data_IF_789346555350
#
_entry.id   IF_789346555350
#
_cell.length_a   1.000
_cell.length_b   1.000
_cell.length_c   1.000
_cell.angle_alpha   90.00
_cell.angle_beta   90.00
_cell.angle_gamma   90.00
#
_symmetry.space_group_name_H-M   'P 1'
#
loop_
_entity.id
_entity.type
_entity.pdbx_description
1 polymer ?
#
# COMPACT_ATOMS: atom_id res chain seq x y z
N UNK A 1 -2.83 6.70 -11.43
CA UNK A 1 -3.04 4.95 -11.25
C UNK A 1 -1.70 4.69 -10.55
N UNK A 2 -1.77 4.42 -9.14
CA UNK A 2 -0.96 4.29 -8.21
C UNK A 2 -1.40 2.46 -8.16
N UNK A 3 -0.47 1.93 -8.23
CA UNK A 3 -0.25 0.17 -7.56
C UNK A 3 0.78 -0.17 -6.35
N UNK A 4 0.29 -0.84 -5.22
CA UNK A 4 1.43 -0.99 -4.22
C UNK A 4 2.15 -2.86 -4.35
N UNK A 5 3.25 -2.62 -4.05
CA UNK A 5 3.85 -4.32 -3.72
C UNK A 5 4.91 -4.28 -3.23
N UNK A 6 5.08 -5.38 -2.86
CA UNK A 6 6.16 -5.37 -1.62
C UNK A 6 7.64 -5.83 -2.15
N UNK A 7 8.54 -5.18 -2.01
CA UNK A 7 9.96 -5.61 -2.64
C UNK A 7 10.79 -6.37 -1.79
N UNK A 8 10.85 -7.92 -2.18
CA UNK A 8 11.54 -8.58 -1.00
C UNK A 8 12.53 -8.63 -1.24
N UNK A 9 13.65 -8.09 -2.18
CA UNK A 9 14.55 -8.25 -2.70
C UNK A 9 15.50 -6.88 -1.53
N UNK A 10 14.58 -5.64 -1.50
CA UNK A 10 14.79 -4.89 -0.53
C UNK A 10 14.19 -4.32 0.64
N UNK A 11 13.70 -5.36 1.07
CA UNK A 11 12.26 -5.55 1.90
C UNK A 11 11.70 -4.54 2.47
N UNK A 12 11.28 -3.59 1.45
CA UNK A 12 10.67 -2.68 1.14
C UNK A 12 9.04 -2.53 0.29
N UNK A 13 8.00 -1.41 0.83
CA UNK A 13 7.36 -1.24 0.08
C UNK A 13 7.12 -0.37 -1.29
N UNK A 14 6.92 -0.61 -2.28
CA UNK A 14 7.12 0.06 -3.42
C UNK A 14 5.63 0.35 -4.39
N UNK A 15 5.24 1.99 -3.47
CA UNK A 15 3.98 2.24 -4.38
C UNK A 15 4.42 2.98 -5.52
N UNK A 16 3.58 2.24 -6.74
CA UNK A 16 4.28 2.86 -8.18
C UNK A 16 3.38 3.38 -8.91
N UNK A 17 3.62 4.54 -9.40
CA UNK A 17 2.32 5.37 -10.18
C UNK A 17 3.12 5.37 -11.55
N UNK A 18 1.97 5.90 -12.63
CA UNK A 18 2.34 6.42 -13.32
C UNK A 18 2.44 7.93 -13.70
N UNK A 19 2.51 8.34 -12.52
CA UNK A 19 3.02 9.71 -12.52
C UNK A 19 4.49 10.30 -13.70
N UNK A 20 4.41 11.02 -14.58
CA UNK A 20 5.64 10.96 -15.36
C UNK A 20 7.22 11.91 -14.57
N UNK A 21 6.42 12.84 -13.48
CA UNK A 21 7.08 13.99 -12.55
C UNK A 21 8.00 12.89 -11.63
N UNK A 22 7.29 11.85 -11.12
CA UNK A 22 8.25 10.97 -9.83
C UNK A 22 9.45 10.91 -10.04
N UNK A 23 10.04 10.84 -9.23
CA UNK A 23 12.27 10.55 -9.06
C UNK A 23 12.38 9.51 -9.82
N UNK A 24 11.70 8.55 -9.95
CA UNK A 24 12.07 6.84 -10.63
C UNK A 24 11.61 6.34 -11.99
N UNK A 25 10.30 8.02 -12.26
CA UNK A 25 9.36 7.61 -13.39
C UNK A 25 10.46 8.75 -14.94
N UNK A 26 10.88 9.21 -14.18
CA UNK A 26 11.91 10.27 -15.13
C UNK A 26 13.22 9.58 -15.62
N UNK A 27 13.14 9.56 -16.94
CA UNK A 27 14.58 9.20 -17.72
C UNK A 27 15.74 9.69 -17.61
N UNK A 28 15.53 11.33 -17.13
CA UNK A 28 16.85 11.79 -16.98
C UNK A 28 16.89 12.23 -15.44
N UNK A 29 18.03 11.90 -15.30
CA UNK A 29 18.87 12.54 -13.18
C UNK A 29 18.53 13.76 -13.48
N UNK A 30 18.99 14.61 -11.92
CA UNK A 30 19.20 15.90 -12.27
C UNK A 30 20.25 16.41 -12.55
N UNK A 31 21.51 15.64 -12.89
CA UNK A 31 22.62 16.05 -13.18
C UNK A 31 22.56 15.81 -15.03
N UNK A 32 21.61 15.46 -15.67
CA UNK A 32 21.07 15.27 -16.89
C UNK A 32 21.37 14.15 -17.41
N UNK A 33 21.92 13.01 -16.35
CA UNK A 33 22.57 11.53 -17.01
C UNK A 33 20.80 11.22 -17.40
N UNK A 34 21.10 9.77 -18.00
CA UNK A 34 20.46 8.82 -18.38
C UNK A 34 20.30 8.20 -17.18
N UNK A 35 18.70 7.74 -16.98
CA UNK A 35 18.36 6.63 -16.12
C UNK A 35 17.97 5.44 -16.80
N UNK A 36 18.24 4.38 -16.82
CA UNK A 36 18.96 3.09 -16.85
C UNK A 36 17.58 2.45 -16.26
N UNK A 37 16.91 2.65 -15.42
CA UNK A 37 15.89 2.32 -14.60
C UNK A 37 14.58 3.36 -14.13
N UNK A 38 13.71 3.03 -15.26
CA UNK A 38 12.92 4.08 -15.11
C UNK A 38 11.62 3.08 -15.14
N UNK A 39 10.73 3.38 -14.12
CA UNK A 39 9.46 2.42 -13.58
C UNK A 39 8.30 2.14 -14.72
N UNK A 40 8.71 3.62 -15.89
CA UNK A 40 7.25 3.69 -16.48
C UNK A 40 7.47 2.28 -17.55
N UNK A 41 8.59 1.58 -17.67
CA UNK A 41 9.12 1.09 -18.37
C UNK A 41 8.80 -0.43 -18.33
N UNK A 42 8.13 -0.38 -17.12
CA UNK A 42 7.80 -1.81 -16.22
C UNK A 42 6.28 -1.72 -17.34
N UNK A 43 5.73 -3.20 -17.87
CA UNK A 43 4.74 -3.44 -17.95
C UNK A 43 3.74 -3.21 -17.73
N UNK A 44 2.66 -2.81 -17.45
CA UNK A 44 1.16 -2.71 -17.07
C UNK A 44 0.91 -4.34 -16.32
N UNK A 45 0.73 -5.33 -17.19
CA UNK A 45 0.52 -6.47 -16.72
C UNK A 45 1.53 -6.71 -15.53
N UNK A 46 2.87 -6.68 -15.38
CA UNK A 46 3.41 -7.31 -14.82
C UNK A 46 3.31 -6.44 -13.09
N UNK A 47 3.40 -5.24 -13.03
CA UNK A 47 2.97 -4.89 -12.17
C UNK A 47 1.91 -4.97 -11.56
N UNK A 48 0.90 -5.48 -11.95
CA UNK A 48 -0.61 -6.12 -12.12
C UNK A 48 -0.19 -7.72 -11.13
N UNK A 49 0.55 -8.17 -11.85
CA UNK A 49 1.24 -9.79 -11.27
C UNK A 49 1.72 -9.86 -10.31
N UNK A 50 2.78 -8.18 -10.14
CA UNK A 50 3.51 -8.18 -8.79
C UNK A 50 2.49 -7.53 -7.68
N UNK A 51 1.29 -6.61 -7.79
CA UNK A 51 0.76 -6.27 -6.98
C UNK A 51 -0.38 -7.15 -6.21
N UNK A 52 -0.31 -8.29 -6.67
CA UNK A 52 -1.22 -9.44 -6.86
C UNK A 52 -0.85 -10.68 -6.14
N UNK A 53 0.61 -10.73 -6.39
CA UNK A 53 1.28 -12.27 -6.20
C UNK A 53 1.20 -12.40 -4.65
N UNK A 54 0.15 -13.02 -3.97
CA UNK A 54 -0.45 -13.00 -2.58
C UNK A 54 0.58 -14.41 -1.97
N UNK A 55 1.41 -13.95 -0.89
CA UNK A 55 2.65 -15.17 -0.82
C UNK A 55 1.54 -16.06 -0.49
N UNK A 56 2.19 -17.73 -0.29
CA UNK A 56 1.39 -19.04 -0.30
C UNK A 56 0.62 -19.20 -1.33
N UNK A 57 -0.37 -18.29 -1.76
CA UNK A 57 -1.12 -18.85 -2.90
C UNK A 57 -0.71 -18.43 -4.51
N UNK A 58 0.56 -17.53 -4.65
CA UNK A 58 0.74 -17.23 -5.77
C UNK A 58 2.31 -17.29 -6.20
N UNK A 59 2.80 -17.36 -7.00
CA UNK A 59 4.71 -17.15 -6.76
C UNK A 59 4.94 -15.73 -6.75
N UNK A 60 5.80 -15.41 -6.51
CA UNK A 60 6.76 -14.24 -6.52
C UNK A 60 6.69 -13.83 -8.03
N UNK A 61 6.78 -12.44 -8.33
CA UNK A 61 6.95 -12.12 -9.64
C UNK A 61 8.70 -11.34 -9.70
N UNK A 62 9.07 -11.76 -10.71
CA UNK A 62 10.55 -11.05 -10.72
C UNK A 62 10.74 -10.25 -11.84
N UNK A 63 10.75 -8.59 -11.36
CA UNK A 63 10.80 -7.59 -12.40
C UNK A 63 11.84 -7.22 -12.30
N UNK A 64 12.53 -6.76 -13.80
CA UNK A 64 13.30 -6.37 -14.51
C UNK A 64 13.01 -4.28 -14.50
N UNK A 65 14.22 -4.10 -13.69
CA UNK A 65 14.10 -2.11 -13.66
C UNK A 65 15.50 -2.13 -14.23
N UNK A 66 15.53 -1.62 -15.45
CA UNK A 66 16.77 -1.66 -16.03
C UNK A 66 18.12 -2.64 -15.63
N UNK A 67 19.32 -2.49 -15.40
CA UNK A 67 19.99 -3.60 -15.35
C UNK A 67 20.14 -4.82 -13.80
N UNK A 68 18.48 -3.96 -13.49
CA UNK A 68 18.68 -4.85 -11.93
C UNK A 68 17.31 -5.68 -12.09
N UNK A 69 17.02 -6.86 -10.99
CA UNK A 69 16.02 -7.92 -11.05
C UNK A 69 15.86 -7.58 -9.41
N UNK A 70 14.33 -7.79 -9.15
CA UNK A 70 13.26 -7.22 -7.89
C UNK A 70 12.55 -8.78 -7.89
N UNK A 71 12.15 -9.35 -7.16
CA UNK A 71 11.51 -10.37 -6.66
C UNK A 71 10.43 -9.31 -5.70
N UNK A 72 9.10 -9.47 -6.28
CA UNK A 72 7.64 -8.75 -5.78
C UNK A 72 6.79 -9.90 -5.18
N UNK A 73 6.30 -9.50 -3.63
CA UNK A 73 4.92 -10.08 -3.49
C UNK A 73 3.70 -8.82 -3.62
N UNK A 74 2.77 -9.64 -2.88
CA UNK A 74 1.67 -8.48 -3.00
C UNK A 74 1.82 -7.28 -1.79
N UNK A 75 1.71 -6.12 -1.87
CA UNK A 75 1.09 -4.93 -1.42
C UNK A 75 0.38 -5.27 -0.27
N UNK A 76 -0.51 -6.29 -0.23
CA UNK A 76 -1.25 -6.20 1.04
C UNK A 76 -0.45 -6.69 2.38
N UNK A 77 0.70 -7.31 2.34
CA UNK A 77 1.45 -7.73 3.07
C UNK A 77 2.46 -6.13 3.68
N UNK A 78 2.26 -4.96 3.17
CA UNK A 78 3.08 -3.84 3.74
C UNK A 78 2.13 -2.81 4.35
N UNK A 79 2.25 -1.75 4.83
CA UNK A 79 1.67 -0.79 5.68
C UNK A 79 0.60 0.16 4.53
N UNK A 80 1.00 -0.48 3.59
CA UNK A 80 -0.51 0.33 2.18
C UNK A 80 -1.50 -0.81 1.73
N UNK A 81 -1.65 -1.94 2.23
CA UNK A 81 -2.64 -2.88 2.15
C UNK A 81 -4.34 -2.16 2.13
N UNK A 82 -4.45 -0.64 2.89
CA UNK A 82 -5.14 0.15 2.56
C UNK A 82 -4.27 1.08 1.74
N UNK A 83 -4.40 1.50 0.68
CA UNK A 83 -3.42 2.88 -0.35
C UNK A 83 -3.66 4.08 0.18
N UNK A 84 -5.15 4.17 0.72
CA UNK A 84 -5.89 5.39 0.81
C UNK A 84 -4.99 6.67 0.86
N UNK A 85 -4.73 6.31 2.12
CA UNK A 85 -3.73 7.67 2.49
C UNK A 85 -2.08 7.93 2.21
N UNK A 86 -1.69 6.69 1.49
CA UNK A 86 -0.64 6.91 0.57
C UNK A 86 -0.68 7.81 -0.91
N UNK A 87 -2.22 7.89 -1.38
CA UNK A 87 -2.88 7.90 -2.89
C UNK A 87 -2.96 9.37 -2.25
N UNK A 88 -3.42 9.82 -0.82
CA UNK A 88 -3.75 11.11 -0.68
C UNK A 88 -2.27 11.81 -0.53
N UNK A 89 -1.50 11.28 0.32
CA UNK A 89 -0.37 12.09 0.09
C UNK A 89 0.72 12.14 -1.59
N UNK A 90 0.29 10.74 -2.17
CA UNK A 90 1.07 10.87 -3.86
C UNK A 90 0.22 12.49 -4.52
N UNK A 91 -0.79 12.48 -4.17
CA UNK A 91 -1.44 13.75 -4.46
C UNK A 91 -1.53 14.88 -4.11
N UNK A 92 -0.73 15.33 -3.16
CA UNK A 92 -0.66 16.77 -2.06
C UNK A 92 0.49 16.82 -2.09
N UNK A 93 1.39 16.07 -1.21
CA UNK A 93 2.86 16.38 -1.04
C UNK A 93 4.21 16.74 -2.33
N UNK A 94 4.55 17.70 -2.14
CA UNK A 94 5.70 18.46 -3.31
C UNK A 94 6.80 17.11 -3.75
N UNK A 95 7.16 16.41 -2.73
CA UNK A 95 7.98 15.40 -3.16
C UNK A 95 7.42 14.68 -4.80
N UNK A 96 6.21 14.23 -4.61
CA UNK A 96 5.68 13.85 -5.63
C UNK A 96 5.24 14.25 -6.44
N UNK A 97 5.42 15.53 -6.51
CA UNK A 97 4.94 17.17 -8.01
C UNK A 97 4.13 16.95 -8.50
N UNK A 98 2.94 16.50 -7.71
CA UNK A 98 1.59 16.33 -8.42
C UNK A 98 0.66 17.78 -7.62
N UNK A 99 1.11 18.54 -6.14
CA UNK A 99 0.58 18.83 -5.38
C UNK A 99 -0.92 19.67 -5.60
N UNK A 100 -1.68 18.71 -5.64
CA UNK A 100 -2.92 18.62 -5.81
C UNK A 100 -3.89 19.99 -4.02
N UNK A 101 -4.55 20.48 -4.46
CA UNK A 101 -5.21 22.06 -3.57
C UNK A 101 -5.74 20.76 -2.85
N UNK A 102 -5.39 20.96 -1.62
CA UNK A 102 -6.12 20.73 -0.74
C UNK A 102 -7.20 21.54 0.18
N UNK A 103 -8.30 20.64 0.96
CA UNK A 103 -9.57 21.25 1.45
C UNK A 103 -10.45 20.50 1.15
N UNK A 104 -11.40 20.26 2.31
CA UNK A 104 -12.64 20.10 2.31
C UNK A 104 -13.42 19.99 1.06
N UNK A 105 -13.95 21.08 0.12
CA UNK A 105 -14.32 21.47 -1.29
C UNK A 105 -13.47 21.15 -2.10
N UNK A 106 -12.08 20.65 -2.08
CA UNK A 106 -11.10 20.56 -3.31
C UNK A 106 -10.72 19.36 -3.24
N UNK A 107 -10.74 18.21 -2.36
CA UNK A 107 -10.17 16.82 -2.64
C UNK A 107 -11.12 15.98 -1.71
N UNK A 108 -11.59 14.94 -2.71
CA UNK A 108 -12.53 13.70 -2.04
C UNK A 108 -11.39 12.28 -2.26
N UNK A 109 -11.07 11.69 -0.89
CA UNK A 109 -10.69 10.29 -0.47
C UNK A 109 -11.33 9.40 -0.61
N UNK A 110 -12.24 8.10 -1.77
CA UNK A 110 -13.06 7.32 -1.38
C UNK A 110 -12.12 5.96 -1.28
N UNK A 111 -12.14 5.35 -0.26
CA UNK A 111 -11.60 3.77 -0.15
C UNK A 111 -12.46 3.11 -0.44
N UNK A 112 -12.32 2.06 -1.25
CA UNK A 112 -13.45 1.06 -1.27
C UNK A 112 -12.68 -0.18 -1.11
N UNK A 113 -12.89 -1.21 -0.51
CA UNK A 113 -12.55 -2.26 0.32
C UNK A 113 -13.00 -3.33 0.15
N UNK A 114 -12.89 -4.84 0.24
CA UNK A 114 -13.76 -5.93 0.11
C UNK A 114 -14.53 -6.29 0.99
N UNK A 115 -13.88 -5.52 2.23
CA UNK A 115 -15.00 -5.90 3.16
C UNK A 115 -13.86 -6.99 4.01
N UNK A 116 -14.14 -7.22 5.59
CA UNK A 116 -13.50 -7.45 6.46
C UNK A 116 -14.34 -8.59 7.47
N UNK A 117 -13.98 -9.13 7.55
CA UNK A 117 -14.04 -10.57 8.09
C UNK A 117 -13.26 -10.62 10.03
N UNK A 118 -13.78 -10.25 10.78
CA UNK A 118 -13.04 -10.20 12.27
C UNK A 118 -13.50 -11.90 12.60
N UNK A 119 -11.95 -12.24 12.54
CA UNK A 119 -11.43 -13.61 13.24
C UNK A 119 -11.86 -13.50 14.63
N UNK A 120 -12.65 -13.11 15.07
CA UNK A 120 -13.18 -13.35 16.50
C UNK A 120 -13.49 -14.34 17.12
N UNK A 121 -12.30 -14.96 17.78
CA UNK A 121 -12.47 -16.22 18.50
C UNK A 121 -12.75 -15.85 20.30
N UNK A 122 -13.79 -15.82 20.29
CA UNK A 122 -14.26 -15.85 21.97
C UNK A 122 -13.73 -16.88 23.00
N UNK A 123 -13.64 -18.15 22.38
CA UNK A 123 -13.29 -19.11 23.06
C UNK A 123 -11.28 -19.80 22.94
N UNK A 124 -10.70 -18.87 22.50
CA UNK A 124 -9.73 -19.36 22.65
C UNK A 124 -9.04 -19.15 24.04
N UNK A 125 -8.57 -20.49 23.65
CA UNK A 125 -7.47 -20.80 25.36
C UNK A 125 -5.83 -20.53 24.91
N UNK A 126 -5.17 -19.77 25.89
CA UNK A 126 -3.88 -19.46 26.01
C UNK A 126 -3.66 -20.40 25.59
N UNK A 127 -3.41 -21.93 25.78
CA UNK A 127 -2.70 -23.08 25.83
C UNK A 127 -2.77 -22.90 24.23
N UNK A 128 -3.81 -23.12 23.40
CA UNK A 128 -4.17 -22.81 21.53
C UNK A 128 -2.82 -21.87 21.23
N UNK A 129 -2.60 -21.43 21.54
CA UNK A 129 -1.79 -19.78 21.35
C UNK A 129 -0.09 -20.53 20.98
N UNK A 130 -0.04 -22.22 20.36
CA UNK A 130 0.79 -22.73 19.77
C UNK A 130 2.03 -21.79 18.51
N UNK A 131 2.93 -22.44 18.00
CA UNK A 131 3.72 -21.98 17.46
C UNK A 131 2.89 -21.75 15.65
N UNK A 132 2.41 -22.87 15.64
CA UNK A 132 1.27 -22.76 14.51
C UNK A 132 0.29 -22.22 13.79
N UNK A 133 -0.52 -22.05 15.78
CA UNK A 133 -1.34 -21.18 15.75
C UNK A 133 -0.51 -19.29 15.27
N UNK A 134 0.53 -19.14 15.95
CA UNK A 134 0.60 -17.95 15.74
C UNK A 134 1.49 -17.29 14.50
N UNK A 135 2.13 -18.46 13.51
CA UNK A 135 2.27 -18.49 12.06
C UNK A 135 1.29 -18.60 11.49
N UNK A 136 0.10 -18.77 11.32
CA UNK A 136 -1.31 -18.68 10.24
C UNK A 136 -1.65 -17.19 10.80
N UNK A 137 -2.32 -17.04 11.80
CA UNK A 137 -2.62 -15.81 12.78
C UNK A 137 -2.20 -14.81 12.73
N UNK A 138 -0.54 -14.42 13.14
CA UNK A 138 -0.25 -12.97 13.07
C UNK A 138 0.10 -12.22 11.55
N UNK A 139 0.38 -13.15 10.42
CA UNK A 139 0.28 -12.09 8.87
C UNK A 139 -1.24 -11.33 8.86
N UNK A 140 -1.74 -12.35 9.52
CA UNK A 140 -3.76 -11.89 8.91
C UNK A 140 -4.03 -10.34 10.02
N UNK A 141 -3.16 -10.71 11.07
CA UNK A 141 -3.52 -9.54 12.64
C UNK A 141 -2.62 -7.92 11.79
N UNK A 142 -1.56 -8.62 11.52
CA UNK A 142 -0.72 -7.35 10.98
C UNK A 142 -1.31 -7.17 9.66
N UNK A 143 -2.00 -7.35 9.02
CA UNK A 143 -2.22 -6.97 7.71
C UNK A 143 -3.62 -5.87 8.08
N UNK A 144 -4.53 -6.43 9.00
CA UNK A 144 -5.88 -5.75 9.72
C UNK A 144 -5.05 -4.49 10.46
N UNK A 145 -4.37 -4.34 11.11
CA UNK A 145 -3.41 -3.49 11.75
C UNK A 145 -2.93 -2.65 10.89
N UNK A 146 -2.25 -2.77 9.89
CA UNK A 146 -2.00 -1.75 9.07
C UNK A 146 -3.04 -0.96 7.98
N UNK A 147 -4.16 -1.74 7.96
CA UNK A 147 -5.68 -1.72 6.99
C UNK A 147 -6.12 -0.90 7.64
N UNK A 148 -6.36 -0.81 9.36
CA UNK A 148 -6.86 -0.14 9.97
C UNK A 148 -6.27 1.11 10.46
N UNK A 149 -4.63 1.65 10.23
CA UNK A 149 -4.10 2.68 10.57
C UNK A 149 -4.23 3.46 9.55
N UNK A 150 -3.91 2.89 8.48
CA UNK A 150 -4.32 3.46 6.80
C UNK A 150 -5.76 4.35 7.19
N UNK A 151 -6.53 4.02 7.44
CA UNK A 151 -8.26 4.60 7.60
C UNK A 151 -8.38 5.59 8.65
N UNK A 152 -7.56 5.01 9.74
CA UNK A 152 -7.23 6.06 10.92
C UNK A 152 -6.30 7.12 10.37
N UNK A 153 -5.30 7.25 9.76
CA UNK A 153 -4.92 8.49 9.27
C UNK A 153 -5.66 9.23 7.80
N UNK A 154 -6.71 8.73 7.23
CA UNK A 154 -7.53 9.39 6.23
C UNK A 154 -8.53 9.85 7.49
N UNK A 155 -8.87 9.67 8.41
CA UNK A 155 -9.86 10.31 9.22
C UNK A 155 -9.32 11.43 10.25
N UNK A 156 -7.87 11.13 10.65
CA UNK A 156 -7.32 12.35 11.21
C UNK A 156 -7.24 13.34 10.83
N UNK A 157 -7.00 13.37 9.06
CA UNK A 157 -6.65 14.49 8.41
C UNK A 157 -7.56 15.17 7.27
N UNK A 158 -8.87 14.09 7.03
CA UNK A 158 -9.76 14.39 6.41
C UNK A 158 -11.24 14.40 7.85
N UNK A 159 -11.99 15.06 6.52
CA UNK A 159 -13.55 15.27 7.53
C UNK A 159 -14.47 14.03 6.63
N UNK A 160 -14.89 12.95 7.66
CA UNK A 160 -15.72 11.57 7.75
C UNK A 160 -16.87 12.04 7.27
N UNK A 161 -17.27 11.52 5.52
CA UNK A 161 -18.33 12.05 5.22
C UNK A 161 -19.06 10.52 5.47
N UNK A 162 -18.75 9.05 5.07
CA UNK A 162 -18.72 8.17 5.11
C UNK A 162 -18.67 6.94 5.63
N UNK A 163 -19.03 6.21 6.82
CA UNK A 163 -18.60 5.41 7.64
C UNK A 163 -18.37 6.19 8.89
N UNK A 164 -17.78 5.45 10.00
CA UNK A 164 -17.81 6.04 11.37
C UNK A 164 -17.35 6.91 11.74
N UNK A 165 -17.75 8.32 12.56
CA UNK A 165 -17.12 9.31 13.09
C UNK A 165 -15.51 8.74 13.83
N UNK A 166 -14.78 9.17 13.97
CA UNK A 166 -13.33 9.32 15.30
C UNK A 166 -13.85 8.74 16.85
N UNK A 167 -14.90 9.55 16.96
CA UNK A 167 -14.77 10.33 18.06
C UNK A 167 -16.33 9.00 18.78
N UNK A 168 -16.62 8.50 17.93
CA UNK A 168 -17.76 7.57 17.95
C UNK A 168 -17.14 6.11 18.27
N UNK A 169 -15.62 5.56 17.58
CA UNK A 169 -14.77 4.56 17.77
C UNK A 169 -14.38 4.61 18.77
N UNK A 170 -13.51 5.60 19.52
CA UNK A 170 -13.20 5.71 20.57
C UNK A 170 -13.86 6.22 21.99
N UNK A 171 -14.80 6.01 21.81
CA UNK A 171 -15.78 6.41 22.71
C UNK A 171 -15.45 7.75 23.44
N UNK A 172 -16.76 8.61 24.15
CA UNK A 172 -16.74 9.56 25.78
C UNK A 172 -15.99 8.67 26.38
#
# INVERSE_FOLDING_TARGET
LMMVMRNATTDSPWPISNNPFAKYNQRLRDDGSLRDNCNLDVPLWQLIRASTAAPVYFPPEVVKVGSQEFVFVDGGITMYNNPAFQAFLMATIAPYKMEWPVGEDRLLVVSIGTGTSPQANADLEPGEMNVMYNATSIPSALMSAALNEQDLLCRVFGRCLAGEELDREVGD
#
